data_IF_485816131654
#
_entry.id   IF_485816131654
#
_cell.length_a   1.000
_cell.length_b   1.000
_cell.length_c   1.000
_cell.angle_alpha   90.00
_cell.angle_beta   90.00
_cell.angle_gamma   90.00
#
_symmetry.space_group_name_H-M   'P 1'
#
loop_
_entity.id
_entity.type
_entity.pdbx_description
1 polymer ?
#
# COMPACT_ATOMS: atom_id res chain seq x y z
N UNK A 1 28.17 -33.53 -26.45
CA UNK A 1 28.00 -32.16 -27.12
C UNK A 1 26.88 -31.39 -26.70
N UNK A 2 25.47 -31.68 -26.88
CA UNK A 2 24.14 -30.92 -26.25
C UNK A 2 24.80 -30.70 -24.95
N UNK A 3 24.88 -32.16 -24.02
CA UNK A 3 24.96 -31.96 -22.55
C UNK A 3 25.89 -30.20 -22.24
N UNK A 4 27.42 -30.47 -22.72
CA UNK A 4 27.74 -29.39 -22.66
C UNK A 4 27.19 -28.43 -22.91
N UNK A 5 26.92 -27.92 -23.75
CA UNK A 5 26.20 -26.80 -24.18
C UNK A 5 25.34 -26.53 -22.96
N UNK A 6 24.29 -27.29 -22.84
CA UNK A 6 22.91 -27.12 -22.15
C UNK A 6 23.65 -26.45 -20.95
N UNK A 7 24.57 -27.37 -20.45
CA UNK A 7 25.64 -26.98 -19.14
C UNK A 7 25.98 -25.77 -19.09
N UNK A 8 26.35 -25.11 -19.94
CA UNK A 8 26.71 -23.78 -20.56
C UNK A 8 25.91 -22.51 -20.59
N UNK A 9 24.72 -23.19 -21.42
CA UNK A 9 23.91 -22.28 -20.92
C UNK A 9 23.08 -21.69 -19.77
N UNK A 10 23.04 -22.79 -19.17
CA UNK A 10 22.20 -22.89 -17.75
C UNK A 10 23.03 -22.15 -16.47
N UNK A 11 24.49 -22.14 -16.90
CA UNK A 11 25.46 -21.28 -15.82
C UNK A 11 25.57 -20.05 -16.28
N UNK A 12 25.01 -19.85 -17.77
CA UNK A 12 25.14 -17.81 -18.27
C UNK A 12 24.01 -17.26 -17.79
N UNK A 13 22.76 -18.21 -17.71
CA UNK A 13 21.37 -17.85 -17.71
C UNK A 13 21.04 -17.35 -16.21
N UNK A 14 22.02 -18.30 -15.03
CA UNK A 14 21.32 -17.55 -13.80
C UNK A 14 22.69 -17.49 -12.89
N UNK A 15 23.42 -16.88 -13.01
CA UNK A 15 24.91 -16.54 -12.73
C UNK A 15 24.94 -15.97 -11.23
N UNK A 16 24.23 -15.47 -10.65
CA UNK A 16 23.95 -15.00 -9.41
C UNK A 16 22.91 -15.99 -8.21
N UNK A 17 22.58 -17.03 -8.95
CA UNK A 17 22.13 -18.23 -7.91
C UNK A 17 22.79 -19.52 -7.66
N UNK A 18 22.79 -20.07 -6.93
CA UNK A 18 23.40 -21.28 -7.02
C UNK A 18 22.68 -22.51 -7.42
N UNK A 19 23.01 -23.08 -8.77
CA UNK A 19 22.68 -24.52 -8.89
C UNK A 19 22.47 -25.79 -8.31
N UNK A 20 23.18 -25.77 -7.09
CA UNK A 20 22.93 -26.68 -6.41
C UNK A 20 22.31 -26.29 -5.05
N UNK A 21 20.69 -26.66 -5.19
CA UNK A 21 19.78 -26.26 -3.98
C UNK A 21 19.76 -27.45 -3.35
N UNK A 22 20.21 -26.73 -1.39
CA UNK A 22 20.38 -27.82 -0.66
C UNK A 22 19.04 -27.40 0.92
N UNK A 23 18.62 -28.28 1.36
CA UNK A 23 17.51 -27.56 2.34
C UNK A 23 17.91 -26.55 2.69
N UNK A 24 19.01 -26.63 3.66
CA UNK A 24 19.60 -25.55 4.45
C UNK A 24 20.63 -24.58 3.81
N UNK A 25 21.12 -24.84 2.47
CA UNK A 25 22.04 -24.04 1.99
C UNK A 25 21.29 -22.29 1.69
N UNK A 26 21.57 -21.16 2.16
CA UNK A 26 21.14 -19.80 1.49
C UNK A 26 21.47 -19.94 -0.01
N UNK A 27 20.75 -19.49 -1.38
CA UNK A 27 20.86 -19.71 -2.47
C UNK A 27 21.88 -18.81 -3.20
N UNK A 28 22.69 -17.45 -1.94
CA UNK A 28 23.48 -16.64 -2.19
C UNK A 28 23.17 -15.45 -3.24
N UNK A 29 21.73 -15.59 -3.68
CA UNK A 29 21.43 -14.50 -4.61
C UNK A 29 20.12 -13.42 -3.43
N UNK A 30 20.64 -12.42 -3.80
CA UNK A 30 20.16 -11.37 -3.34
C UNK A 30 18.20 -11.15 -2.57
N UNK A 31 18.38 -11.18 -4.26
CA UNK A 31 16.60 -11.28 -4.24
C UNK A 31 15.59 -12.17 -3.73
N UNK A 32 16.26 -13.75 -4.04
CA UNK A 32 15.95 -14.84 -3.92
C UNK A 32 15.45 -14.65 -1.95
N UNK A 33 16.73 -14.47 -1.48
CA UNK A 33 16.60 -13.96 -0.20
C UNK A 33 15.98 -13.01 0.74
N UNK A 34 15.45 -12.02 -0.44
CA UNK A 34 14.34 -10.70 0.17
C UNK A 34 13.04 -11.75 -0.44
N UNK A 35 12.71 -12.28 -1.18
CA UNK A 35 11.49 -12.81 -1.62
C UNK A 35 11.22 -13.61 -0.63
N UNK A 36 12.15 -14.75 0.17
CA UNK A 36 12.21 -15.72 1.01
C UNK A 36 11.61 -15.07 2.39
N UNK A 37 12.29 -13.33 2.64
CA UNK A 37 12.23 -12.82 3.93
C UNK A 37 10.63 -12.63 3.71
N UNK A 38 10.17 -11.78 2.55
CA UNK A 38 8.91 -11.80 2.41
C UNK A 38 8.19 -12.65 2.85
N UNK A 39 7.99 -13.42 2.13
CA UNK A 39 7.43 -14.54 2.59
C UNK A 39 7.24 -15.35 4.31
N UNK A 40 8.00 -15.01 5.00
CA UNK A 40 7.63 -15.27 6.08
C UNK A 40 7.40 -14.09 7.07
N UNK A 41 8.06 -12.72 6.48
CA UNK A 41 8.05 -11.76 7.63
C UNK A 41 6.74 -10.84 7.10
N UNK A 42 5.98 -10.97 6.12
CA UNK A 42 4.58 -10.04 5.72
C UNK A 42 3.30 -10.87 5.93
N UNK A 43 2.15 -9.91 5.64
CA UNK A 43 0.82 -10.63 5.87
C UNK A 43 0.48 -11.13 4.90
N UNK A 44 -0.07 -12.08 3.87
CA UNK A 44 -0.68 -12.99 3.32
C UNK A 44 -1.36 -12.00 2.04
N UNK A 45 -2.32 -11.07 2.61
CA UNK A 45 -3.07 -10.02 2.31
C UNK A 45 -2.21 -8.82 1.53
N UNK A 46 -0.23 -8.75 2.00
CA UNK A 46 -0.04 -7.64 1.45
C UNK A 46 0.49 -8.01 -0.07
N UNK A 47 0.15 -6.75 -0.10
CA UNK A 47 0.16 -6.25 -1.86
C UNK A 47 1.57 -5.26 -2.28
N UNK A 48 2.57 -5.80 -3.12
CA UNK A 48 3.69 -5.66 -3.31
C UNK A 48 4.05 -4.41 -4.53
N UNK A 49 4.47 -3.24 -4.69
CA UNK A 49 5.43 -3.04 -5.75
C UNK A 49 6.74 -3.42 -6.51
N UNK A 50 7.04 -3.45 -6.96
CA UNK A 50 8.66 -2.95 -7.60
C UNK A 50 9.38 -2.69 -8.72
N UNK A 51 10.07 -2.65 -8.94
CA UNK A 51 10.63 -2.43 -10.72
C UNK A 51 9.73 -3.20 -11.71
N UNK A 52 8.96 -2.67 -12.40
CA UNK A 52 8.19 -3.27 -13.10
C UNK A 52 9.20 -4.01 -14.19
N UNK A 53 10.62 -3.78 -14.21
CA UNK A 53 11.33 -4.68 -15.34
C UNK A 53 12.44 -5.49 -14.16
N UNK A 54 11.93 -5.45 -12.70
CA UNK A 54 12.94 -6.27 -11.80
C UNK A 54 13.45 -7.63 -12.49
N UNK A 55 12.90 -8.25 -12.85
CA UNK A 55 13.47 -9.53 -13.43
C UNK A 55 14.68 -10.01 -14.36
N UNK A 56 14.70 -8.50 -15.11
CA UNK A 56 16.36 -8.21 -16.10
C UNK A 56 16.80 -7.40 -15.53
N UNK A 57 16.57 -7.23 -13.80
CA UNK A 57 17.90 -6.08 -12.83
C UNK A 57 18.80 -7.53 -12.67
N UNK A 58 20.30 -6.48 -12.35
CA UNK A 58 21.41 -7.54 -12.44
C UNK A 58 21.29 -8.29 -11.29
N UNK A 59 21.24 -9.83 -11.37
CA UNK A 59 21.10 -10.90 -10.45
C UNK A 59 20.17 -11.17 -9.34
N UNK A 60 18.60 -10.53 -10.22
CA UNK A 60 17.47 -11.05 -10.47
C UNK A 60 17.41 -12.54 -10.61
N UNK A 61 17.98 -13.02 -11.96
CA UNK A 61 18.06 -14.45 -12.61
C UNK A 61 16.95 -14.54 -12.95
N UNK A 62 16.16 -13.67 -13.36
CA UNK A 62 14.40 -14.01 -13.77
C UNK A 62 13.34 -14.47 -12.64
N UNK A 63 14.10 -14.59 -11.33
CA UNK A 63 13.17 -15.32 -10.76
C UNK A 63 12.00 -14.67 -10.51
N UNK A 64 10.88 -15.83 -10.21
CA UNK A 64 9.72 -15.22 -10.27
C UNK A 64 8.97 -14.47 -8.69
N UNK A 65 8.62 -13.29 -8.59
CA UNK A 65 8.18 -12.61 -7.43
C UNK A 65 7.11 -13.59 -6.83
N UNK A 66 5.94 -13.67 -7.41
CA UNK A 66 4.61 -14.29 -7.19
C UNK A 66 4.91 -15.63 -6.47
N UNK A 67 6.08 -16.63 -7.31
CA UNK A 67 6.50 -18.35 -6.77
C UNK A 67 7.07 -17.86 -5.62
N UNK A 68 8.37 -16.80 -5.45
CA UNK A 68 9.50 -17.28 -4.27
C UNK A 68 8.66 -16.60 -2.85
N UNK A 69 8.16 -15.12 -3.19
CA UNK A 69 7.44 -14.17 -1.96
C UNK A 69 6.30 -15.03 -1.65
N UNK A 70 4.82 -15.77 -2.51
CA UNK A 70 3.89 -16.25 -2.23
C UNK A 70 3.08 -14.44 -2.03
N UNK A 71 3.32 -13.67 -2.82
CA UNK A 71 2.35 -12.40 -2.18
C UNK A 71 1.68 -12.11 -3.26
N UNK A 72 0.90 -10.88 -3.21
CA UNK A 72 0.17 -10.23 -4.40
C UNK A 72 1.67 -9.43 -5.07
N UNK A 73 1.47 -8.74 -6.23
CA UNK A 73 2.89 -7.75 -6.52
C UNK A 73 1.61 -6.70 -7.87
N UNK A 74 2.47 -5.80 -8.24
CA UNK A 74 2.07 -4.95 -9.34
C UNK A 74 2.11 -5.68 -10.69
N UNK A 75 1.75 -5.84 -11.90
CA UNK A 75 2.26 -6.22 -12.71
C UNK A 75 3.82 -5.91 -13.42
N UNK A 76 4.80 -6.74 -13.81
CA UNK A 76 5.86 -6.64 -14.48
C UNK A 76 5.82 -7.19 -15.92
N UNK A 77 6.87 -6.52 -16.79
CA UNK A 77 6.72 -6.50 -17.90
C UNK A 77 7.35 -7.59 -18.27
N UNK A 78 7.77 -8.54 -17.65
CA UNK A 78 8.40 -9.52 -18.19
C UNK A 78 7.94 -11.01 -18.17
N UNK A 79 6.96 -10.89 -17.25
CA UNK A 79 6.21 -12.29 -16.34
C UNK A 79 4.71 -12.07 -17.17
N UNK A 80 4.28 -10.98 -17.13
CA UNK A 80 2.96 -10.57 -17.12
C UNK A 80 2.26 -10.05 -18.82
N UNK A 81 3.45 -9.73 -19.26
CA UNK A 81 3.23 -9.33 -20.73
C UNK A 81 2.91 -10.19 -21.84
N UNK A 82 3.27 -10.93 -21.36
CA UNK A 82 2.48 -12.24 -21.93
C UNK A 82 1.37 -12.37 -22.17
N UNK A 83 0.70 -12.85 -21.39
CA UNK A 83 -0.79 -12.96 -20.49
C UNK A 83 -1.25 -12.04 -21.05
N UNK A 84 -1.14 -10.41 -21.30
CA UNK A 84 -1.44 -9.13 -21.75
C UNK A 84 -1.58 -9.25 -23.11
N UNK A 85 -0.69 -10.09 -23.83
CA UNK A 85 -0.75 -10.05 -25.34
C UNK A 85 -1.42 -11.13 -25.73
N UNK A 86 -1.73 -12.69 -24.94
CA UNK A 86 -2.87 -13.17 -25.41
C UNK A 86 -4.03 -13.05 -24.88
N UNK A 87 -4.74 -12.29 -24.00
CA UNK A 87 -5.63 -11.59 -23.47
C UNK A 87 -5.63 -9.65 -23.45
N UNK A 88 -6.07 -9.37 -24.47
CA UNK A 88 -5.75 -7.86 -24.85
C UNK A 88 -6.83 -7.23 -23.79
N UNK A 89 -7.45 -7.49 -23.49
CA UNK A 89 -8.53 -7.29 -22.59
C UNK A 89 -7.90 -6.75 -20.71
N UNK A 90 -6.87 -7.24 -20.95
CA UNK A 90 -5.89 -6.70 -19.68
C UNK A 90 -4.52 -6.07 -19.91
N UNK A 91 -4.53 -5.86 -21.65
CA UNK A 91 -3.65 -4.81 -21.60
C UNK A 91 -3.17 -3.54 -20.72
N UNK A 92 -4.92 -2.72 -20.83
CA UNK A 92 -5.23 -1.29 -20.03
C UNK A 92 -4.61 -1.19 -19.03
N UNK A 93 -4.95 -2.41 -18.15
CA UNK A 93 -4.57 -2.76 -16.54
C UNK A 93 -3.25 -3.04 -16.45
N UNK A 94 -2.86 -3.82 -16.71
CA UNK A 94 -1.21 -4.21 -17.32
C UNK A 94 -0.43 -2.84 -17.24
N UNK A 95 -0.80 -2.45 -18.67
CA UNK A 95 -0.23 -0.83 -18.49
C UNK A 95 -0.09 -0.06 -17.19
N UNK A 96 -1.19 0.19 -17.08
CA UNK A 96 -1.35 1.05 -15.84
C UNK A 96 -0.82 0.86 -14.42
N UNK A 97 -0.25 -0.45 -14.16
CA UNK A 97 -0.03 -1.05 -13.03
C UNK A 97 1.89 -0.99 -13.61
N UNK A 98 2.08 -1.23 -14.32
CA UNK A 98 3.85 -1.21 -15.14
C UNK A 98 4.26 0.51 -14.85
N UNK A 99 3.30 0.85 -15.45
CA UNK A 99 3.45 2.59 -15.31
C UNK A 99 3.53 3.22 -14.03
N UNK A 100 2.84 3.26 -13.08
CA UNK A 100 2.78 3.00 -11.32
C UNK A 100 4.37 2.76 -10.88
N UNK A 101 4.76 1.91 -11.26
CA UNK A 101 6.02 1.76 -11.00
C UNK A 101 7.29 2.80 -11.13
N UNK A 102 7.29 3.13 -12.71
CA UNK A 102 8.12 3.94 -13.35
C UNK A 102 8.99 4.81 -12.26
N UNK A 103 8.08 5.58 -11.80
CA UNK A 103 8.59 6.60 -10.91
C UNK A 103 8.84 6.27 -9.07
N UNK A 104 8.86 4.79 -9.29
CA UNK A 104 8.88 4.63 -7.89
C UNK A 104 10.23 4.96 -7.23
N UNK A 105 10.21 5.41 -6.37
CA UNK A 105 11.87 5.54 -5.79
C UNK A 105 12.73 7.20 -6.05
N UNK A 106 12.00 7.55 -7.00
CA UNK A 106 12.57 9.15 -7.59
C UNK A 106 12.17 10.16 -6.43
N UNK A 107 13.05 10.66 -6.27
CA UNK A 107 13.04 11.89 -5.29
C UNK A 107 12.57 13.03 -6.10
N UNK A 108 11.78 13.64 -4.82
CA UNK A 108 10.54 14.54 -5.15
C UNK A 108 9.20 14.70 -5.81
N UNK A 109 9.02 13.10 -6.31
CA UNK A 109 7.93 12.22 -6.86
C UNK A 109 6.66 11.86 -5.31
N UNK A 110 5.77 12.22 -5.59
CA UNK A 110 4.72 11.55 -4.65
C UNK A 110 4.38 10.13 -4.86
N UNK A 111 5.07 9.09 -5.19
CA UNK A 111 5.13 7.97 -5.87
C UNK A 111 4.42 7.01 -4.54
N UNK A 112 4.63 7.04 -2.70
CA UNK A 112 4.51 6.47 -2.15
C UNK A 112 2.61 6.43 -1.61
N UNK A 113 1.97 7.66 -1.97
CA UNK A 113 0.77 8.15 -2.01
C UNK A 113 0.11 7.63 -3.43
N UNK A 114 0.58 7.31 -4.11
CA UNK A 114 0.28 6.69 -5.66
C UNK A 114 -0.03 4.91 -5.77
N UNK A 115 1.30 4.52 -5.16
CA UNK A 115 0.97 3.50 -4.60
C UNK A 115 -0.28 2.71 -3.85
N UNK A 116 -0.23 3.82 -2.57
CA UNK A 116 -0.96 3.16 -1.80
C UNK A 116 -2.90 3.32 -2.25
N UNK A 117 -2.33 4.48 -2.94
CA UNK A 117 -3.91 4.84 -3.85
C UNK A 117 -4.61 3.50 -4.89
N UNK A 118 -3.34 2.42 -5.14
CA UNK A 118 -3.12 1.17 -5.79
C UNK A 118 -3.62 0.01 -5.27
N UNK A 119 -3.91 0.41 -3.45
CA UNK A 119 -3.75 -0.95 -2.78
C UNK A 119 -2.53 -1.57 -2.29
N UNK A 120 -1.33 -1.49 -2.82
CA UNK A 120 0.21 -1.44 -2.64
C UNK A 120 0.66 -0.79 -1.10
N UNK A 121 1.00 -2.09 0.06
CA UNK A 121 1.34 -1.77 0.75
C UNK A 121 2.77 -2.07 1.26
N UNK A 122 3.45 -2.54 0.58
CA UNK A 122 4.72 -2.50 -0.05
C UNK A 122 5.72 -2.56 -1.02
N UNK A 123 7.20 -2.25 -0.60
CA UNK A 123 7.77 -1.82 -2.13
C UNK A 123 9.06 -2.27 -2.07
N UNK A 124 9.62 -2.99 -2.76
CA UNK A 124 11.35 -3.52 -2.88
C UNK A 124 11.76 -2.24 -4.14
N UNK A 125 12.60 -1.91 -2.90
CA UNK A 125 13.82 -0.47 -4.03
C UNK A 125 15.09 -1.17 -3.70
N UNK A 126 15.64 -0.53 -5.01
CA UNK A 126 17.15 -0.27 -5.26
C UNK A 126 17.75 0.73 -5.08
N UNK A 127 18.96 0.54 -4.58
CA UNK A 127 19.84 1.85 -4.45
C UNK A 127 20.00 2.35 -3.10
N UNK A 128 20.22 3.75 -2.58
CA UNK A 128 20.01 4.10 -1.30
C UNK A 128 19.39 5.19 -1.17
N UNK A 129 18.79 5.46 0.42
CA UNK A 129 18.02 6.62 0.67
C UNK A 129 17.17 6.71 0.17
N UNK A 130 15.59 5.99 0.35
CA UNK A 130 14.25 6.73 0.37
C UNK A 130 13.42 7.32 1.65
N UNK A 131 13.92 8.95 1.38
CA UNK A 131 12.77 9.37 2.58
C UNK A 131 11.28 9.31 2.92
N UNK A 132 11.36 8.94 4.09
CA UNK A 132 9.78 8.65 4.46
C UNK A 132 8.92 7.24 4.26
N UNK A 133 10.30 6.50 3.92
CA UNK A 133 9.89 4.59 4.16
C UNK A 133 10.53 3.63 4.88
N UNK A 134 9.87 3.19 5.88
CA UNK A 134 10.57 2.47 6.81
C UNK A 134 10.94 0.87 6.08
N UNK A 135 12.46 0.33 6.09
CA UNK A 135 12.77 -0.76 5.44
C UNK A 135 13.01 -1.68 6.52
N UNK A 136 12.43 -3.12 7.16
CA UNK A 136 13.24 -4.18 7.88
C UNK A 136 13.85 -4.94 7.11
N UNK A 137 14.12 -4.76 5.68
CA UNK A 137 14.87 -5.59 5.03
C UNK A 137 15.96 -5.23 4.20
N UNK A 138 17.55 -5.47 4.33
CA UNK A 138 18.31 -4.70 3.49
C UNK A 138 18.62 -5.90 3.07
N UNK A 139 19.56 -6.11 2.08
CA UNK A 139 20.62 -7.37 1.25
C UNK A 139 21.29 -6.49 0.63
N UNK A 140 22.20 -5.75 0.52
CA UNK A 140 23.19 -5.19 0.08
C UNK A 140 22.26 -3.62 -0.90
N UNK A 141 21.80 -3.55 -2.10
CA UNK A 141 21.31 -2.19 -2.74
C UNK A 141 19.83 -2.74 -2.14
N UNK A 142 19.09 -3.72 -2.62
CA UNK A 142 18.04 -3.78 -2.03
C UNK A 142 17.93 -4.16 -0.65
N UNK A 143 16.56 -3.33 -0.74
CA UNK A 143 15.56 -3.07 0.16
C UNK A 143 13.87 -3.59 0.10
N UNK A 144 13.30 -3.81 1.08
CA UNK A 144 11.96 -3.81 1.26
C UNK A 144 11.50 -2.78 2.46
N UNK A 145 10.74 -2.36 2.00
CA UNK A 145 10.21 -0.86 3.03
C UNK A 145 8.64 -0.99 2.73
N UNK A 146 8.12 -1.15 4.19
CA UNK A 146 6.42 -0.42 4.59
C UNK A 146 6.09 0.89 4.26
N UNK A 147 5.09 0.56 3.29
CA UNK A 147 4.53 2.03 3.35
C UNK A 147 3.21 2.09 4.20
N UNK A 148 3.30 2.83 5.07
CA UNK A 148 2.67 3.59 6.00
C UNK A 148 1.52 4.10 5.13
N UNK A 149 0.07 4.10 5.37
CA UNK A 149 -0.81 4.11 4.82
C UNK A 149 -0.75 6.08 4.94
N UNK A 150 -0.33 6.97 3.84
CA UNK A 150 -0.20 8.31 4.39
C UNK A 150 -1.78 8.49 4.99
N UNK A 151 -1.11 9.23 6.06
CA UNK A 151 -2.51 9.49 7.11
C UNK A 151 -3.77 10.53 6.62
N UNK A 152 -4.38 9.62 6.12
CA UNK A 152 -5.84 10.31 5.90
C UNK A 152 -6.31 10.28 7.70
N UNK A 153 -6.07 9.62 8.61
CA UNK A 153 -6.02 9.73 9.99
C UNK A 153 -5.55 11.14 10.66
N UNK A 154 -4.98 12.04 9.93
CA UNK A 154 -5.03 13.07 10.54
C UNK A 154 -5.93 14.70 10.17
N UNK A 155 -6.80 14.13 8.93
CA UNK A 155 -7.75 14.65 8.53
C UNK A 155 -9.16 13.83 9.33
N UNK A 156 -9.15 12.91 9.42
CA UNK A 156 -10.58 12.17 9.91
C UNK A 156 -10.57 12.10 11.54
N UNK A 157 -9.05 12.13 12.34
CA UNK A 157 -9.23 12.89 14.22
C UNK A 157 -9.24 14.22 14.00
N UNK A 158 -8.82 14.96 13.31
CA UNK A 158 -9.49 16.11 13.41
C UNK A 158 -10.84 16.44 12.86
N UNK A 159 -11.72 15.50 12.11
CA UNK A 159 -13.05 16.22 11.78
C UNK A 159 -13.54 15.30 12.82
N UNK A 160 -13.05 14.14 13.40
CA UNK A 160 -13.78 13.53 15.11
C UNK A 160 -13.63 14.14 16.22
N UNK A 161 -12.62 15.21 15.89
CA UNK A 161 -11.88 15.87 17.17
C UNK A 161 -13.04 17.00 17.25
N UNK A 162 -13.23 17.72 15.91
CA UNK A 162 -14.19 18.73 15.63
C UNK A 162 -15.45 18.31 15.99
N UNK A 163 -16.06 17.57 15.42
CA UNK A 163 -17.13 16.44 15.92
C UNK A 163 -17.84 16.41 17.41
N UNK A 164 -16.66 15.97 18.12
CA UNK A 164 -16.65 15.94 19.70
C UNK A 164 -16.50 16.66 20.54
N UNK A 165 -15.49 17.76 19.51
CA UNK A 165 -15.65 18.96 20.67
C UNK A 165 -17.26 19.90 20.24
N UNK A 166 -17.54 19.84 19.10
CA UNK A 166 -19.17 20.24 18.60
C UNK A 166 -20.53 19.88 19.60
N UNK A 167 -20.19 18.27 20.05
CA UNK A 167 -20.97 17.51 20.92
C UNK A 167 -20.84 18.01 22.00
N UNK A 168 -19.76 17.91 22.84
CA UNK A 168 -19.44 18.57 24.21
C UNK A 168 -20.03 19.78 24.23
N UNK A 169 -19.31 21.04 23.19
CA UNK A 169 -20.45 22.35 23.59
C UNK A 169 -21.96 22.10 23.14
N UNK A 170 -22.20 21.23 22.61
CA UNK A 170 -23.99 21.38 22.58
C UNK A 170 -24.69 20.45 23.52
N UNK A 171 -24.00 19.52 24.56
CA UNK A 171 -24.23 18.98 26.10
C UNK A 171 -24.01 20.06 26.93
N UNK A 172 -23.41 20.45 26.68
CA UNK A 172 -22.84 21.89 27.83
C UNK A 172 -23.92 22.99 28.01
N UNK A 173 -24.66 23.19 26.36
CA UNK A 173 -25.77 24.25 26.49
C UNK A 173 -27.21 23.87 26.75
N UNK A 174 -27.44 22.17 26.99
CA UNK A 174 -28.51 21.62 27.36
C UNK A 174 -28.51 21.37 28.89
N UNK A 175 -27.98 21.78 29.74
CA UNK A 175 -27.91 21.36 31.07
C UNK A 175 -27.94 22.68 31.82
N UNK A 176 -28.82 23.73 31.08
CA UNK A 176 -28.66 24.96 32.07
C UNK A 176 -30.22 24.83 32.21
N UNK A 177 -30.73 24.55 33.75
CA UNK A 177 -31.93 24.71 34.52
C UNK A 177 -32.79 26.11 33.79
N UNK A 178 -33.76 25.43 32.56
CA UNK A 178 -35.11 26.66 32.42
C UNK A 178 -35.78 26.98 33.90
N UNK A 179 -35.54 28.22 34.11
CA UNK A 179 -36.25 28.91 35.12
C UNK A 179 -37.76 28.31 34.88
N UNK A 180 -38.62 27.88 35.80
CA UNK A 180 -40.02 27.39 35.87
C UNK A 180 -40.34 29.00 36.07
N UNK A 181 -40.78 29.26 35.35
CA UNK A 181 -41.67 30.58 35.32
C UNK A 181 -43.04 30.24 35.28
N UNK A 182 -43.80 30.33 37.01
CA UNK A 182 -45.50 30.14 37.08
C UNK A 182 -46.23 31.41 36.38
N UNK A 183 -47.28 30.66 35.66
CA UNK A 183 -48.32 31.71 35.16
C UNK A 183 -49.00 32.22 36.09
N UNK A 184 -49.16 33.68 36.32
CA UNK A 184 -50.37 33.95 37.21
C UNK A 184 -51.12 34.62 36.73
N UNK A 185 -52.52 33.72 36.71
CA UNK A 185 -53.67 34.12 36.50
C UNK A 185 -54.37 34.85 37.83
N UNK A 186 -54.80 36.45 37.17
CA UNK A 186 -55.40 36.72 37.64
C UNK A 186 -56.88 37.28 36.60
N UNK A 187 -57.99 36.76 36.76
CA UNK A 187 -58.92 37.56 36.36
C UNK A 187 -59.30 38.72 36.87
N UNK A 188 -60.14 40.04 35.63
CA UNK A 188 -60.74 40.52 35.48
C UNK A 188 -61.84 40.90 34.51
N UNK A 189 -63.07 40.15 34.92
CA UNK A 189 -64.34 40.42 34.33
C UNK A 189 -64.99 41.90 34.05
N UNK A 190 -65.25 42.45 32.97
CA UNK A 190 -65.84 43.55 32.70
C UNK A 190 -67.17 43.32 31.34
N UNK A 191 -68.13 42.98 31.50
CA UNK A 191 -69.18 43.54 31.02
C UNK A 191 -69.79 44.57 30.06
N UNK A 192 -70.16 44.80 29.23
CA UNK A 192 -71.24 45.69 28.10
C UNK A 192 -71.05 45.22 26.96
N UNK A 193 -72.40 44.56 26.38
CA UNK A 193 -73.49 45.21 25.83
C UNK A 193 -73.37 46.34 25.16
N UNK A 194 -73.94 45.69 23.65
CA UNK A 194 -74.96 46.35 22.75
C UNK A 194 -74.90 46.76 21.62
N UNK A 195 -75.96 45.94 20.93
CA UNK A 195 -76.72 46.42 19.46
C UNK A 195 -75.83 46.75 18.12
N UNK A 196 -75.87 46.37 17.29
CA UNK A 196 -76.89 45.98 16.21
C UNK A 196 -76.40 45.75 14.73
#
# INVERSE_FOLDING_TARGET
>A
MVASIMFAAQRQAFPATRHLEWPWADSGNRWERAFGWIRENTPKSAVFALSSNYANEPGADHQSFRACAERSVLADVVKDGGVAALFPTLAPEWNEEITATVHMGDAGKNWQADLLNSGVSWVVLQGGGHEGVVCPYQSGDLRVCALEPVDRGSRSDAVARLRTMGAKARYKSRDRPVPLTRPSGTGGEHQADRTR
#
